data_IF_807921727525
#
_entry.id   IF_807921727525
#
_cell.length_a   1.000
_cell.length_b   1.000
_cell.length_c   1.000
_cell.angle_alpha   90.00
_cell.angle_beta   90.00
_cell.angle_gamma   90.00
#
_symmetry.space_group_name_H-M   'P 1'
#
loop_
_entity.id
_entity.type
_entity.pdbx_description
1 polymer ?
#
# COMPACT_ATOMS: atom_id res chain seq x y z
N UNK A 1 -5.25 22.23 11.16
CA UNK A 1 -5.60 21.63 12.50
C UNK A 1 -6.46 20.43 12.39
N UNK A 2 -5.89 19.36 13.29
CA UNK A 2 -6.22 18.15 13.02
C UNK A 2 -7.13 18.20 13.96
N UNK A 3 -8.64 17.55 13.81
CA UNK A 3 -9.71 16.91 14.94
C UNK A 3 -9.20 16.30 15.56
N UNK A 4 -8.35 16.23 16.60
CA UNK A 4 -8.62 14.61 17.40
C UNK A 4 -9.99 14.98 17.84
N UNK A 5 -10.87 13.93 17.53
CA UNK A 5 -12.02 13.60 18.00
C UNK A 5 -11.81 13.14 19.82
N UNK A 6 -11.80 14.01 20.66
CA UNK A 6 -11.65 13.87 21.94
C UNK A 6 -12.83 13.08 22.94
N UNK A 7 -13.67 12.67 22.28
CA UNK A 7 -14.80 12.19 22.87
C UNK A 7 -14.47 10.63 23.46
N UNK A 8 -15.44 10.73 24.40
CA UNK A 8 -15.40 8.47 24.92
C UNK A 8 -15.55 8.05 23.94
N UNK A 9 -14.76 6.69 24.07
CA UNK A 9 -14.60 5.57 22.93
C UNK A 9 -16.00 4.88 22.68
N UNK A 10 -16.54 4.27 21.83
CA UNK A 10 -18.17 3.66 21.66
C UNK A 10 -17.47 1.98 22.55
N UNK A 11 -18.63 1.24 22.92
CA UNK A 11 -18.94 0.41 23.34
C UNK A 11 -17.65 -1.07 21.99
N UNK A 12 -18.20 -0.63 20.88
CA UNK A 12 -17.41 -1.43 19.87
C UNK A 12 -15.46 -0.82 19.98
N UNK A 13 -15.73 0.57 20.26
CA UNK A 13 -14.15 0.71 19.83
C UNK A 13 -13.73 0.33 21.36
N UNK A 14 -13.95 0.28 22.16
CA UNK A 14 -13.56 -0.28 23.59
C UNK A 14 -13.24 -1.53 23.50
N UNK A 15 -13.98 -2.59 23.14
CA UNK A 15 -14.15 -3.87 22.91
C UNK A 15 -13.23 -4.74 21.78
N UNK A 16 -13.27 -3.85 20.92
CA UNK A 16 -11.75 -3.78 19.99
C UNK A 16 -10.70 -3.38 20.12
N UNK A 17 -10.36 -2.24 20.72
CA UNK A 17 -9.20 -1.79 21.76
C UNK A 17 -8.43 -3.09 22.33
N UNK A 18 -9.74 -3.78 23.61
CA UNK A 18 -9.22 -4.68 24.50
C UNK A 18 -8.64 -6.12 23.75
N UNK A 19 -9.28 -6.67 22.44
CA UNK A 19 -9.37 -7.50 21.64
C UNK A 19 -7.54 -7.58 21.12
N UNK A 20 -7.44 -6.50 20.68
CA UNK A 20 -5.98 -5.83 20.24
C UNK A 20 -4.91 -5.89 21.43
N UNK A 21 -5.47 -4.97 22.20
CA UNK A 21 -4.66 -5.19 23.81
C UNK A 21 -4.50 -6.37 24.15
N UNK A 22 -5.21 -7.64 24.41
CA UNK A 22 -4.78 -9.11 24.90
C UNK A 22 -3.83 -9.87 23.66
N UNK A 23 -4.51 -9.83 22.39
CA UNK A 23 -3.64 -10.17 21.34
C UNK A 23 -2.02 -9.90 21.62
N UNK A 24 -2.02 -8.78 21.75
CA UNK A 24 -0.11 -7.87 21.94
C UNK A 24 0.29 -8.34 23.21
N UNK A 25 -0.71 -8.18 24.20
CA UNK A 25 0.33 -9.01 25.46
C UNK A 25 0.51 -10.38 24.99
N UNK A 26 -0.17 -11.23 25.00
CA UNK A 26 -0.47 -12.56 24.60
C UNK A 26 0.66 -12.73 23.55
N UNK A 27 0.96 -12.60 22.87
CA UNK A 27 2.13 -12.13 21.17
C UNK A 27 1.61 -12.73 20.59
N UNK A 28 0.16 -13.18 20.26
CA UNK A 28 -0.73 -13.65 19.67
C UNK A 28 -0.52 -12.45 18.07
N UNK A 29 -1.58 -13.19 17.00
CA UNK A 29 -1.33 -12.47 15.80
C UNK A 29 -2.16 -11.49 15.80
N UNK A 30 -1.94 -10.36 14.95
CA UNK A 30 -2.96 -9.22 15.41
C UNK A 30 -4.87 -9.77 14.65
N UNK A 31 -5.67 -9.32 15.20
CA UNK A 31 -6.64 -10.04 15.35
C UNK A 31 -7.27 -9.58 13.63
N UNK A 32 -7.94 -10.62 12.98
CA UNK A 32 -9.02 -10.54 11.66
C UNK A 32 -10.26 -9.56 12.07
N UNK A 33 -10.52 -9.30 10.64
CA UNK A 33 -11.90 -8.90 10.63
C UNK A 33 -12.65 -9.34 11.25
N UNK A 34 -12.78 -10.61 11.03
CA UNK A 34 -14.10 -11.89 11.29
C UNK A 34 -13.79 -11.97 12.80
N UNK A 35 -12.67 -11.98 13.63
CA UNK A 35 -12.36 -11.70 14.84
C UNK A 35 -12.60 -11.08 15.55
N UNK A 36 -12.60 -9.47 15.13
CA UNK A 36 -13.19 -8.39 15.70
C UNK A 36 -14.47 -8.52 15.88
N UNK A 37 -15.41 -8.82 14.19
CA UNK A 37 -16.37 -9.08 14.48
C UNK A 37 -17.37 -10.08 15.15
N UNK A 38 -16.87 -11.42 15.44
CA UNK A 38 -16.94 -12.00 16.42
C UNK A 38 -16.86 -11.50 18.04
N UNK A 39 -15.81 -11.44 18.63
CA UNK A 39 -15.63 -10.58 19.41
C UNK A 39 -16.70 -8.87 20.33
N UNK A 40 -16.80 -8.73 18.71
CA UNK A 40 -17.93 -6.79 19.17
C UNK A 40 -19.71 -7.44 18.85
N UNK A 41 -19.65 -8.23 18.50
CA UNK A 41 -21.18 -8.67 17.71
C UNK A 41 -21.21 -7.74 16.72
N UNK A 42 -21.11 -6.90 16.05
CA UNK A 42 -21.18 -5.84 14.68
C UNK A 42 -21.43 -6.63 13.79
N UNK A 43 -22.53 -6.31 12.86
CA UNK A 43 -23.29 -6.38 11.85
C UNK A 43 -22.05 -6.89 10.63
N UNK A 44 -21.29 -6.31 10.43
CA UNK A 44 -20.61 -6.27 8.86
C UNK A 44 -18.56 -5.83 9.35
N UNK A 45 -18.47 -6.64 8.67
CA UNK A 45 -17.20 -6.54 8.32
C UNK A 45 -16.57 -5.16 7.96
N UNK A 46 -17.24 -4.61 6.98
CA UNK A 46 -16.80 -3.02 6.59
C UNK A 46 -17.13 -2.14 8.30
N UNK A 47 -17.60 -2.39 9.31
CA UNK A 47 -17.69 -1.98 10.33
C UNK A 47 -16.30 -2.18 11.19
N UNK A 48 -16.09 -3.46 11.30
CA UNK A 48 -14.92 -4.03 12.03
C UNK A 48 -13.38 -2.72 11.31
N UNK A 49 -13.58 -2.93 10.39
CA UNK A 49 -12.35 -1.52 9.22
C UNK A 49 -12.65 -0.61 9.91
N UNK A 50 -13.65 0.29 10.01
CA UNK A 50 -14.27 1.30 10.08
C UNK A 50 -13.99 1.47 11.59
N UNK A 51 -13.82 0.55 12.93
CA UNK A 51 -13.23 0.81 13.85
C UNK A 51 -11.82 1.03 14.00
N UNK A 52 -11.46 0.00 13.63
CA UNK A 52 -10.30 -0.05 13.92
C UNK A 52 -9.18 1.28 13.13
N UNK A 53 -9.57 1.58 12.03
CA UNK A 53 -9.68 3.24 11.25
C UNK A 53 -10.11 4.20 12.29
N UNK A 54 -10.32 4.24 13.31
CA UNK A 54 -11.20 5.10 14.34
C UNK A 54 -10.14 4.78 15.33
N UNK A 55 -9.85 4.18 15.82
CA UNK A 55 -8.78 3.84 16.97
C UNK A 55 -7.33 4.07 16.56
N UNK A 56 -6.99 3.88 15.16
CA UNK A 56 -5.59 4.39 14.42
C UNK A 56 -5.64 6.28 14.34
N UNK A 57 -7.02 6.41 13.75
CA UNK A 57 -6.87 7.74 13.99
C UNK A 57 -6.90 8.76 15.33
N UNK A 58 -6.97 8.14 16.68
CA UNK A 58 -7.18 9.14 17.53
C UNK A 58 -5.70 8.44 18.03
N UNK A 59 -5.12 7.48 17.39
CA UNK A 59 -3.47 7.22 18.20
C UNK A 59 -3.61 6.38 19.32
N UNK A 60 -4.76 5.57 19.14
CA UNK A 60 -4.50 4.90 20.32
C UNK A 60 -3.66 3.10 20.00
N UNK A 61 -4.02 2.47 18.50
CA UNK A 61 -2.89 1.98 18.04
C UNK A 61 -2.11 2.29 16.74
N UNK A 62 -1.27 1.76 16.40
CA UNK A 62 -0.66 1.76 15.26
C UNK A 62 -0.84 0.45 14.32
N UNK A 63 -0.95 0.69 13.17
CA UNK A 63 -1.11 -0.38 12.25
C UNK A 63 -0.34 -0.58 11.01
N UNK A 64 1.03 -1.22 10.67
CA UNK A 64 1.50 -1.94 9.69
C UNK A 64 0.90 -2.54 9.27
N UNK A 65 0.75 -2.74 7.85
CA UNK A 65 0.22 -3.17 6.89
C UNK A 65 0.74 -4.39 6.04
N UNK A 66 1.34 -5.12 5.98
CA UNK A 66 1.89 -6.14 4.80
C UNK A 66 0.79 -6.82 3.94
N UNK A 67 1.45 -7.59 2.99
CA UNK A 67 0.29 -7.80 1.93
C UNK A 67 -0.63 -8.82 2.08
N UNK A 68 -0.34 -9.22 3.03
CA UNK A 68 -1.50 -10.46 3.60
C UNK A 68 -1.79 -10.56 4.99
N UNK A 69 -0.97 -9.70 5.79
CA UNK A 69 -1.33 -9.32 7.18
C UNK A 69 -0.97 -7.97 7.58
N UNK A 70 -1.19 -8.08 9.29
CA UNK A 70 -1.04 -6.50 10.15
C UNK A 70 -0.58 -7.27 10.83
N UNK A 71 0.77 -5.58 11.81
CA UNK A 71 1.05 -5.91 12.62
C UNK A 71 0.13 -4.43 13.10
N UNK A 72 -0.11 -4.78 14.61
CA UNK A 72 -0.50 -3.54 15.18
C UNK A 72 0.13 -3.63 17.04
N UNK A 73 0.53 -2.34 17.32
CA UNK A 73 1.06 -1.92 17.89
C UNK A 73 0.30 -0.98 19.10
N UNK A 74 -0.16 -1.24 20.36
CA UNK A 74 -0.45 -0.56 21.51
C UNK A 74 0.33 0.95 21.39
N UNK A 75 -0.02 2.07 21.34
CA UNK A 75 0.72 3.35 21.54
C UNK A 75 0.88 3.70 23.15
N UNK A 76 0.41 3.24 24.37
CA UNK A 76 0.29 3.32 25.28
C UNK A 76 1.08 2.73 26.17
N UNK A 77 1.49 1.73 25.51
CA UNK A 77 2.36 0.50 26.39
C UNK A 77 3.68 0.07 25.21
N UNK A 78 3.42 0.30 23.96
CA UNK A 78 4.31 -0.21 22.99
C UNK A 78 4.40 -1.42 22.81
N UNK A 79 3.66 -2.69 23.48
CA UNK A 79 3.52 -3.95 22.94
C UNK A 79 2.72 -4.14 21.63
N UNK A 80 3.64 -5.17 20.55
CA UNK A 80 2.73 -5.59 19.40
C UNK A 80 2.48 -7.08 19.30
N UNK A 81 1.52 -6.96 18.66
CA UNK A 81 1.02 -8.56 17.86
C UNK A 81 1.95 -9.01 17.45
N UNK A 82 2.38 -10.72 17.32
CA UNK A 82 3.12 -11.37 16.72
C UNK A 82 3.62 -10.82 15.45
N UNK A 83 5.00 -10.67 15.28
CA UNK A 83 5.61 -10.98 13.95
C UNK A 83 4.78 -11.77 13.06
N UNK A 84 4.96 -10.63 11.71
CA UNK A 84 4.67 -11.49 10.53
C UNK A 84 4.99 -12.30 9.46
N UNK A 85 4.73 -13.52 9.08
CA UNK A 85 5.60 -14.20 8.51
C UNK A 85 5.76 -13.80 7.15
N UNK A 86 5.44 -12.66 6.46
CA UNK A 86 6.02 -12.23 5.33
C UNK A 86 5.67 -9.97 5.59
N UNK A 87 6.66 -9.69 6.03
CA UNK A 87 6.76 -8.54 5.69
C UNK A 87 6.58 -7.79 4.58
N UNK A 88 6.73 -8.25 3.68
CA UNK A 88 6.93 -7.63 2.46
C UNK A 88 5.75 -6.43 2.28
N UNK A 89 5.64 -5.32 1.79
CA UNK A 89 4.97 -4.16 1.79
C UNK A 89 3.63 -4.16 1.37
N UNK A 90 2.51 -3.65 1.86
CA UNK A 90 1.18 -3.89 1.18
C UNK A 90 1.48 -3.08 -0.29
N UNK A 91 0.88 -4.05 -1.29
CA UNK A 91 1.40 -3.27 -2.72
C UNK A 91 0.66 -1.87 -2.74
N UNK A 92 -0.16 -1.21 -1.58
CA UNK A 92 -0.92 0.39 -1.24
C UNK A 92 -0.26 0.89 -0.45
N UNK A 93 0.75 0.35 0.24
CA UNK A 93 1.25 0.97 1.15
C UNK A 93 2.53 2.05 0.72
N UNK A 94 2.51 2.38 -0.73
CA UNK A 94 2.97 4.17 -1.00
C UNK A 94 4.53 4.14 -1.01
N UNK A 95 4.72 3.64 -0.29
CA UNK A 95 6.32 3.60 0.37
C UNK A 95 7.37 3.01 -0.78
N UNK A 96 7.34 2.19 -1.98
CA UNK A 96 7.70 2.01 -3.04
C UNK A 96 8.12 3.10 -3.63
N UNK A 97 8.71 3.05 -4.76
CA UNK A 97 9.03 4.28 -5.92
C UNK A 97 7.66 3.63 -6.43
N UNK A 98 6.88 4.89 -6.70
CA UNK A 98 5.94 5.29 -7.44
C UNK A 98 6.25 4.71 -8.97
N UNK A 99 5.76 3.64 -9.47
CA UNK A 99 6.33 3.21 -10.85
C UNK A 99 6.34 4.28 -11.64
N UNK A 100 6.97 4.76 -12.49
CA UNK A 100 6.73 5.84 -13.27
C UNK A 100 5.15 5.42 -14.43
N UNK A 101 4.81 6.74 -14.15
CA UNK A 101 3.28 6.90 -14.83
C UNK A 101 3.59 5.64 -15.97
N UNK A 102 2.76 4.51 -15.98
CA UNK A 102 2.76 3.35 -16.67
C UNK A 102 2.20 3.52 -18.20
N UNK A 103 2.44 3.78 -18.95
CA UNK A 103 1.06 3.58 -20.00
C UNK A 103 1.21 2.26 -20.53
N UNK A 104 -0.20 1.97 -20.20
CA UNK A 104 -0.43 0.71 -20.71
C UNK A 104 -0.52 0.28 -22.03
N UNK A 105 0.04 -0.46 -22.21
CA UNK A 105 0.56 -1.31 -23.56
C UNK A 105 -0.70 -1.41 -24.22
N UNK A 106 -1.92 -1.41 -23.60
CA UNK A 106 -2.85 -1.29 -24.75
C UNK A 106 -3.76 0.16 -25.29
N UNK A 107 -2.60 0.95 -24.90
CA UNK A 107 -2.96 2.36 -25.40
C UNK A 107 -1.93 2.48 -26.75
N UNK A 108 -0.43 1.83 -27.07
CA UNK A 108 0.26 1.51 -28.18
C UNK A 108 -0.06 0.71 -28.77
N UNK A 109 -0.88 -0.26 -28.58
CA UNK A 109 -1.83 -1.29 -29.48
C UNK A 109 -3.21 -0.73 -30.09
N UNK A 110 -3.61 0.32 -29.54
CA UNK A 110 -4.93 0.84 -30.16
C UNK A 110 -4.64 1.87 -31.08
N UNK A 111 -3.23 2.29 -31.10
CA UNK A 111 -2.94 3.41 -32.23
C UNK A 111 -1.65 2.88 -33.00
N UNK A 112 -0.64 1.98 -32.44
CA UNK A 112 0.06 1.26 -33.36
C UNK A 112 0.54 -0.25 -33.09
N UNK A 113 -0.34 -0.90 -33.63
CA UNK A 113 -0.40 -2.56 -33.09
C UNK A 113 0.84 -3.57 -33.45
N UNK A 114 1.40 -3.07 -34.69
CA UNK A 114 2.61 -3.63 -35.01
C UNK A 114 3.94 -3.07 -34.15
N UNK A 115 4.14 -1.65 -34.03
CA UNK A 115 5.14 -1.32 -32.54
C UNK A 115 4.53 -2.46 -31.46
N UNK A 116 3.71 -2.46 -30.95
CA UNK A 116 2.90 -3.03 -29.70
C UNK A 116 3.63 -4.10 -29.17
N UNK A 117 3.58 -5.23 -30.85
CA UNK A 117 4.06 -6.48 -30.96
C UNK A 117 5.51 -6.47 -30.66
N UNK A 118 6.04 -5.59 -31.88
CA UNK A 118 7.61 -5.57 -31.76
C UNK A 118 8.17 -5.35 -30.39
N UNK A 119 7.93 -4.08 -29.58
CA UNK A 119 7.57 -4.16 -27.45
C UNK A 119 7.71 -5.45 -26.88
N UNK A 120 6.29 -6.10 -27.00
CA UNK A 120 6.27 -7.37 -26.29
C UNK A 120 7.15 -8.42 -26.61
N UNK A 121 7.73 -8.53 -28.05
CA UNK A 121 8.84 -9.51 -28.66
C UNK A 121 10.13 -9.23 -27.77
N UNK A 122 10.51 -7.73 -27.60
CA UNK A 122 11.54 -7.20 -27.01
C UNK A 122 11.23 -7.44 -25.62
N UNK A 123 10.62 -6.89 -25.06
CA UNK A 123 10.50 -7.44 -23.35
C UNK A 123 10.89 -8.62 -23.03
N UNK A 124 10.45 -10.09 -23.36
CA UNK A 124 10.48 -11.29 -23.87
C UNK A 124 12.28 -11.50 -23.79
N UNK A 125 12.95 -10.94 -24.77
CA UNK A 125 14.19 -11.20 -24.72
C UNK A 125 14.89 -10.79 -23.63
N UNK A 126 14.52 -9.60 -23.32
CA UNK A 126 15.44 -8.69 -21.75
C UNK A 126 15.11 -9.61 -20.87
N UNK A 127 14.21 -10.61 -20.64
CA UNK A 127 13.44 -11.38 -19.45
C UNK A 127 12.43 -10.31 -18.80
N UNK A 128 11.94 -8.91 -19.37
CA UNK A 128 11.45 -8.35 -18.35
C UNK A 128 9.70 -8.41 -18.89
N UNK A 129 9.08 -7.76 -18.06
CA UNK A 129 7.87 -7.53 -17.86
C UNK A 129 8.01 -6.53 -18.91
N UNK A 130 6.56 -6.43 -19.54
CA UNK A 130 6.22 -5.45 -20.83
C UNK A 130 5.65 -4.38 -20.16
N UNK A 131 5.46 -4.35 -19.02
CA UNK A 131 5.76 -2.82 -18.23
C UNK A 131 7.15 -2.08 -17.38
N UNK A 132 7.70 -3.37 -17.05
CA UNK A 132 9.10 -2.93 -16.95
C UNK A 132 9.74 -2.27 -17.97
N UNK A 133 9.98 -2.87 -19.40
CA UNK A 133 10.51 -2.32 -20.53
C UNK A 133 9.71 -1.46 -21.41
N UNK A 134 8.55 -0.99 -20.82
CA UNK A 134 7.93 0.40 -21.32
C UNK A 134 8.44 1.72 -20.50
N UNK A 135 8.88 1.32 -19.51
CA UNK A 135 8.96 2.03 -18.07
C UNK A 135 10.53 2.16 -18.31
N UNK A 136 11.13 1.61 -18.83
CA UNK A 136 12.78 1.58 -19.47
C UNK A 136 12.37 2.76 -20.43
N UNK A 137 11.71 2.51 -21.97
CA UNK A 137 11.65 3.09 -22.77
C UNK A 137 11.50 4.43 -22.76
N UNK A 138 10.57 4.64 -21.97
CA UNK A 138 9.75 6.33 -21.38
C UNK A 138 11.25 6.65 -21.01
N UNK A 139 12.37 6.10 -20.24
CA UNK A 139 13.35 6.78 -19.41
C UNK A 139 14.27 6.91 -20.59
N UNK A 140 14.57 5.82 -21.28
CA UNK A 140 15.62 6.57 -22.13
C UNK A 140 14.67 7.21 -23.22
N UNK A 141 13.90 7.45 -23.44
CA UNK A 141 13.37 8.28 -24.68
C UNK A 141 13.45 9.80 -23.81
N UNK A 142 13.45 10.00 -22.63
CA UNK A 142 13.26 11.14 -21.70
C UNK A 142 14.64 11.68 -21.39
N UNK A 143 15.75 10.99 -21.44
CA UNK A 143 16.83 10.79 -21.43
C UNK A 143 17.53 11.49 -22.88
N UNK A 144 16.99 11.18 -23.53
CA UNK A 144 17.52 11.59 -24.71
C UNK A 144 17.28 13.59 -25.32
N UNK A 145 16.01 13.36 -24.61
CA UNK A 145 14.86 14.48 -24.86
C UNK A 145 15.93 15.58 -24.28
N UNK A 146 16.13 15.15 -22.69
CA UNK A 146 16.73 16.20 -22.01
C UNK A 146 18.28 16.69 -22.37
N UNK A 147 18.77 15.64 -22.93
CA UNK A 147 20.25 16.46 -23.73
C UNK A 147 20.03 16.95 -25.19
N UNK A 148 18.70 16.67 -25.91
CA UNK A 148 18.33 17.55 -27.12
C UNK A 148 18.10 18.94 -26.62
N UNK A 149 17.31 19.15 -25.44
CA UNK A 149 16.96 20.54 -25.25
C UNK A 149 17.72 21.47 -24.69
N UNK A 150 19.34 20.45 -24.08
CA UNK A 150 20.62 21.10 -23.17
C UNK A 150 21.39 21.92 -24.35
N UNK A 151 21.74 21.26 -25.13
CA UNK A 151 22.28 21.17 -26.36
C UNK A 151 21.59 22.74 -26.95
N UNK A 152 20.25 22.24 -27.44
CA UNK A 152 19.75 23.78 -28.16
C UNK A 152 20.02 25.37 -27.68
N UNK A 153 20.20 24.57 -26.00
CA UNK A 153 19.78 26.40 -24.79
C UNK A 153 21.69 26.42 -24.71
N UNK A 154 22.49 25.73 -25.14
CA UNK A 154 24.06 26.36 -25.32
C UNK A 154 24.16 26.42 -26.60
N UNK A 155 23.74 26.72 -27.28
CA UNK A 155 23.72 26.67 -28.78
C UNK A 155 23.35 28.46 -29.46
N UNK A 156 22.23 28.49 -28.11
CA UNK A 156 21.87 30.34 -28.64
C UNK A 156 23.14 31.65 -27.87
#
# INVERSE_FOLDING_TARGET
MRWRRTGPLSEWERKTLALITEAAEAGRRAPTADDIQEHTGCNSISTTVTIVQKLEKRGLIAVERFQRSRRMTIVATGKRTAAVINEAPHWRSGTGPRSAPSVPISWVQARKPDLAREMIVAARREGMSVQDFLGALVWAGWQVRVTALRAQEEGE
#
